data_IF_163544030649
#
_entry.id   IF_163544030649
#
_cell.length_a   1.000
_cell.length_b   1.000
_cell.length_c   1.000
_cell.angle_alpha   90.00
_cell.angle_beta   90.00
_cell.angle_gamma   90.00
#
_symmetry.space_group_name_H-M   'P 1'
#
loop_
_entity.id
_entity.type
_entity.pdbx_description
1 polymer ?
#
# COMPACT_ATOMS: atom_id res chain seq x y z
N UNK A 1 13.08 -13.11 25.73
CA UNK A 1 12.98 -12.28 24.84
C UNK A 1 12.87 -11.12 25.37
N UNK A 2 13.57 -9.73 25.77
CA UNK A 2 12.88 -8.60 26.75
C UNK A 2 12.47 -7.42 25.34
N UNK A 3 11.25 -7.40 25.39
CA UNK A 3 10.29 -6.12 24.42
C UNK A 3 11.29 -5.16 24.84
N UNK A 4 11.68 -4.33 23.35
CA UNK A 4 12.05 -3.22 24.09
C UNK A 4 11.68 -2.24 25.03
N UNK A 5 12.07 -1.39 25.45
CA UNK A 5 10.99 -0.08 26.21
C UNK A 5 10.19 0.40 25.46
N UNK A 6 8.58 0.85 25.68
CA UNK A 6 8.13 1.42 25.09
C UNK A 6 8.60 2.92 25.31
N UNK A 7 9.12 3.19 23.93
CA UNK A 7 9.95 4.54 23.65
C UNK A 7 8.83 5.49 22.55
N UNK A 8 8.15 5.94 23.62
CA UNK A 8 6.89 6.74 22.96
C UNK A 8 7.73 7.75 21.67
N UNK A 9 9.12 8.50 22.01
CA UNK A 9 9.68 9.30 21.15
C UNK A 9 9.94 8.13 20.07
N UNK A 10 10.26 7.38 19.75
CA UNK A 10 10.89 6.57 19.18
C UNK A 10 9.60 5.94 18.13
N UNK A 11 8.09 5.78 18.56
CA UNK A 11 7.17 5.58 18.16
C UNK A 11 6.47 6.83 17.33
N UNK A 12 6.94 8.30 17.62
CA UNK A 12 5.99 9.42 17.33
C UNK A 12 7.05 9.65 16.03
N UNK A 13 8.58 9.24 16.17
CA UNK A 13 9.51 9.42 15.30
C UNK A 13 9.22 8.22 13.37
N UNK A 14 8.60 6.92 14.12
CA UNK A 14 8.03 6.21 13.47
C UNK A 14 6.96 6.84 12.51
N UNK A 15 5.94 7.27 13.36
CA UNK A 15 5.14 7.83 12.89
C UNK A 15 4.86 8.89 11.65
N UNK A 16 6.21 9.70 11.82
CA UNK A 16 6.13 11.15 11.31
C UNK A 16 7.06 10.53 10.18
N UNK A 17 8.28 10.25 10.20
CA UNK A 17 9.34 10.42 9.48
C UNK A 17 9.66 9.10 8.49
N UNK A 18 9.00 8.08 8.92
CA UNK A 18 9.30 6.61 8.45
C UNK A 18 8.19 6.02 7.98
N UNK A 19 6.75 6.37 8.05
CA UNK A 19 5.56 6.38 7.66
C UNK A 19 4.64 7.18 7.09
N UNK A 20 5.37 8.12 6.91
CA UNK A 20 5.11 9.32 5.63
C UNK A 20 6.08 9.24 4.51
N UNK A 21 5.26 8.99 3.09
CA UNK A 21 5.64 8.70 1.98
C UNK A 21 5.75 7.12 1.12
N UNK A 22 6.91 7.18 0.09
CA UNK A 22 6.95 6.12 -0.56
C UNK A 22 7.80 5.48 -0.52
N UNK A 23 7.86 4.05 0.43
CA UNK A 23 9.10 3.03 0.66
C UNK A 23 9.10 2.06 -0.25
N UNK A 24 10.56 1.66 -0.95
CA UNK A 24 11.08 0.56 -1.75
C UNK A 24 10.63 -0.38 -0.98
N UNK A 25 9.93 -1.68 -1.52
CA UNK A 25 9.64 -2.83 -1.57
C UNK A 25 10.63 -4.08 -2.30
N UNK A 26 10.63 -4.23 -3.79
CA UNK A 26 11.18 -4.95 -4.38
C UNK A 26 11.55 -4.15 -5.77
N UNK A 27 12.20 -5.13 -7.01
CA UNK A 27 12.35 -5.33 -8.25
C UNK A 27 10.91 -6.16 -8.97
N UNK A 28 10.26 -5.32 -9.66
CA UNK A 28 9.21 -6.09 -10.63
C UNK A 28 9.29 -7.27 -10.98
N UNK A 29 11.11 -7.75 -11.22
CA UNK A 29 11.20 -8.89 -11.75
C UNK A 29 11.21 -10.39 -10.16
N UNK A 30 10.56 -9.41 -9.14
CA UNK A 30 9.86 -10.31 -7.91
C UNK A 30 8.96 -10.87 -8.56
N UNK A 31 8.16 -10.38 -9.51
CA UNK A 31 6.50 -10.48 -9.99
C UNK A 31 6.68 -10.96 -10.85
N UNK A 32 6.59 -12.01 -11.31
CA UNK A 32 6.32 -12.27 -13.19
C UNK A 32 5.58 -12.72 -13.94
N UNK A 33 4.05 -13.11 -13.16
CA UNK A 33 3.39 -13.55 -13.38
C UNK A 33 2.19 -13.17 -12.56
N UNK A 34 1.16 -12.82 -13.28
CA UNK A 34 -0.32 -12.75 -12.75
C UNK A 34 -0.85 -13.54 -11.75
N UNK A 35 -1.12 -12.95 -10.41
CA UNK A 35 -1.01 -14.16 -9.11
C UNK A 35 0.17 -14.25 -8.25
N UNK A 36 1.16 -13.77 -8.36
CA UNK A 36 2.58 -14.12 -8.03
C UNK A 36 2.24 -12.30 -6.81
N UNK A 37 3.10 -12.92 -6.14
CA UNK A 37 2.56 -12.02 -4.81
C UNK A 37 3.68 -12.36 -3.61
N UNK A 38 3.90 -10.94 -2.95
CA UNK A 38 5.32 -11.09 -1.73
C UNK A 38 4.43 -10.27 -0.57
N UNK A 39 4.80 -11.33 0.66
CA UNK A 39 4.64 -10.48 1.75
C UNK A 39 5.84 -9.75 2.05
N UNK A 40 5.55 -8.67 2.80
CA UNK A 40 6.64 -7.79 3.49
C UNK A 40 6.11 -7.23 4.17
N UNK A 41 6.76 -7.18 5.46
CA UNK A 41 6.10 -6.26 6.93
C UNK A 41 7.22 -4.87 6.86
N UNK A 42 6.09 -3.92 6.93
CA UNK A 42 6.67 -2.48 6.56
C UNK A 42 6.59 -1.72 7.58
N UNK A 43 7.21 -1.38 8.84
CA UNK A 43 7.25 -0.55 9.61
C UNK A 43 6.17 -1.55 10.98
N UNK A 44 6.12 -2.89 11.03
CA UNK A 44 5.46 -4.13 11.53
C UNK A 44 3.94 -3.96 11.38
N UNK A 45 3.48 -3.48 10.32
CA UNK A 45 2.73 -3.71 9.49
C UNK A 45 2.58 -4.50 7.98
N UNK A 46 1.71 -6.04 8.07
CA UNK A 46 1.77 -6.77 6.82
C UNK A 46 1.46 -6.30 5.64
N UNK A 47 2.26 -6.24 4.45
CA UNK A 47 1.70 -5.86 3.47
C UNK A 47 1.84 -6.66 2.21
N UNK A 48 0.63 -7.20 1.66
CA UNK A 48 0.74 -8.35 0.72
C UNK A 48 0.82 -6.89 -0.32
N UNK A 49 1.70 -7.81 -1.66
CA UNK A 49 1.90 -7.05 -2.99
C UNK A 49 1.62 -8.38 -3.63
N UNK A 50 0.11 -7.89 -5.09
CA UNK A 50 0.41 -9.09 -5.51
C UNK A 50 0.34 -8.06 -7.16
N UNK A 51 0.10 -9.04 -8.09
CA UNK A 51 0.53 -8.80 -9.59
C UNK A 51 -0.99 -9.58 -10.05
N UNK A 52 -1.79 -8.39 -10.10
CA UNK A 52 -3.50 -8.61 -10.36
C UNK A 52 -3.78 -9.43 -12.36
N UNK A 53 -3.22 -8.36 -12.62
CA UNK A 53 -2.60 -8.90 -14.48
C UNK A 53 -1.41 -8.49 -14.97
N UNK A 54 -1.04 -8.60 -15.87
CA UNK A 54 -0.22 -7.99 -16.77
C UNK A 54 0.26 -6.72 -16.43
N UNK A 55 1.37 -6.72 -15.70
CA UNK A 55 2.06 -5.16 -15.51
C UNK A 55 0.91 -4.38 -14.35
N UNK A 56 0.15 -5.21 -14.27
CA UNK A 56 -0.98 -4.18 -12.73
C UNK A 56 0.09 -4.65 -11.43
N UNK A 57 0.72 -3.94 -10.58
CA UNK A 57 0.46 -4.39 -9.01
C UNK A 57 -0.15 -3.68 -8.20
N UNK A 58 -1.07 -4.26 -7.19
CA UNK A 58 -1.45 -4.00 -6.46
C UNK A 58 -1.36 -4.33 -4.61
N UNK A 59 -1.13 -3.38 -3.95
CA UNK A 59 -0.69 -3.38 -2.53
C UNK A 59 -1.74 -2.99 -1.68
N UNK A 60 -1.63 -4.09 -0.48
CA UNK A 60 -2.83 -4.24 0.72
C UNK A 60 -2.13 -4.63 1.78
N UNK A 61 -2.72 -3.73 2.81
CA UNK A 61 -2.40 -3.63 4.54
C UNK A 61 -3.07 -5.23 4.81
N UNK A 62 -2.30 -6.28 5.15
CA UNK A 62 -3.36 -7.26 5.95
C UNK A 62 -3.80 -6.66 7.74
N UNK A 63 -5.12 -6.42 7.46
CA UNK A 63 -5.81 -6.21 9.05
C UNK A 63 -5.78 -8.00 9.62
N UNK A 64 -5.16 -7.79 10.84
CA UNK A 64 -5.43 -8.80 12.11
C UNK A 64 -6.13 -9.65 11.91
N UNK A 65 -6.62 -10.67 11.15
CA UNK A 65 -7.97 -11.78 11.52
C UNK A 65 -8.55 -11.43 13.19
N UNK A 66 -9.43 -11.93 13.64
CA UNK A 66 -10.88 -11.81 12.69
C UNK A 66 -11.11 -10.72 11.90
N UNK A 67 -10.89 -9.57 11.94
CA UNK A 67 -11.80 -8.32 11.57
C UNK A 67 -10.94 -7.73 10.57
N UNK A 68 -11.23 -8.29 9.15
CA UNK A 68 -11.29 -7.05 7.81
C UNK A 68 -10.47 -7.55 6.67
N UNK A 69 -11.39 -7.07 5.50
CA UNK A 69 -10.64 -7.58 3.85
C UNK A 69 -9.55 -6.94 4.55
N UNK A 70 -8.46 -7.27 3.47
CA UNK A 70 -7.14 -6.54 3.29
C UNK A 70 -7.70 -5.10 2.71
N UNK A 71 -6.52 -3.91 3.22
CA UNK A 71 -7.19 -2.74 3.10
C UNK A 71 -6.07 -2.31 1.44
N UNK A 72 -6.59 -1.86 0.52
CA UNK A 72 -6.01 -1.14 -0.37
C UNK A 72 -4.54 -0.06 -0.29
N UNK A 73 -3.62 -0.09 -0.07
CA UNK A 73 -2.82 0.91 -0.23
C UNK A 73 -2.44 1.40 -1.28
N UNK A 74 -1.93 2.65 -1.49
CA UNK A 74 -0.86 2.88 -3.12
C UNK A 74 0.40 2.47 -3.18
N UNK A 75 0.04 1.79 -4.60
CA UNK A 75 1.85 1.12 -4.68
C UNK A 75 1.66 1.93 -6.12
N UNK A 76 3.30 2.11 -6.84
CA UNK A 76 3.52 2.35 -7.87
C UNK A 76 4.74 1.63 -8.68
N UNK A 77 5.37 1.32 -9.44
CA UNK A 77 5.78 0.87 -10.13
C UNK A 77 6.83 1.85 -10.92
N UNK A 78 8.08 2.16 -10.45
CA UNK A 78 9.15 3.30 -11.22
C UNK A 78 10.69 2.54 -11.51
N UNK A 79 10.96 2.72 -12.76
CA UNK A 79 12.23 1.99 -13.07
C UNK A 79 12.37 0.68 -12.31
N UNK A 80 11.20 0.21 -13.06
CA UNK A 80 10.88 -1.88 -12.36
C UNK A 80 11.29 -1.28 -11.00
N UNK A 81 11.13 -0.73 -9.66
CA UNK A 81 11.10 -0.96 -8.46
C UNK A 81 9.51 -0.43 -8.34
N UNK A 82 9.34 -1.68 -7.47
CA UNK A 82 8.03 -1.52 -6.54
C UNK A 82 7.91 -0.74 -5.58
N UNK A 83 7.05 0.40 -5.40
CA UNK A 83 7.12 1.16 -4.34
C UNK A 83 5.51 0.77 -3.62
N UNK A 84 5.60 1.19 -2.37
CA UNK A 84 4.03 1.41 -1.01
C UNK A 84 4.25 2.54 -0.98
N UNK A 85 3.16 2.59 -0.41
CA UNK A 85 3.03 4.16 0.41
C UNK A 85 2.02 4.07 1.44
N UNK A 86 2.34 4.33 2.66
CA UNK A 86 1.42 3.87 3.76
C UNK A 86 0.78 5.22 4.69
N UNK A 87 0.87 6.25 3.76
CA UNK A 87 0.46 7.73 4.65
C UNK A 87 -1.57 7.52 4.20
N UNK A 88 -1.85 7.70 5.12
CA UNK A 88 -3.66 7.68 4.61
C UNK A 88 -3.76 8.72 3.74
N UNK A 89 -3.36 9.95 4.62
CA UNK A 89 -3.72 10.83 3.97
C UNK A 89 -3.49 10.94 2.35
N UNK A 90 -2.55 10.17 1.79
CA UNK A 90 -2.32 9.90 0.50
C UNK A 90 -3.35 9.42 -0.40
N UNK A 91 -4.65 8.27 0.35
CA UNK A 91 -5.04 6.86 -0.10
C UNK A 91 -6.80 7.72 -0.14
N UNK A 92 -6.57 9.22 0.60
CA UNK A 92 -8.20 9.46 0.34
C UNK A 92 -7.80 10.15 -1.40
N UNK A 93 -8.98 9.14 -1.96
CA UNK A 93 -9.08 9.50 -3.90
C UNK A 93 -9.82 10.78 -3.75
N UNK A 94 -9.17 11.70 -4.28
CA UNK A 94 -10.03 13.25 -4.87
C UNK A 94 -11.04 11.91 -5.37
N UNK A 95 -12.27 12.06 -5.62
CA UNK A 95 -13.18 11.48 -5.92
C UNK A 95 -12.98 11.97 -7.52
N UNK A 96 -12.81 10.65 -8.02
CA UNK A 96 -12.94 10.62 -9.23
C UNK A 96 -14.45 11.17 -10.15
N UNK A 97 -13.99 12.46 -10.72
CA UNK A 97 -14.93 13.11 -10.95
C UNK A 97 -16.24 12.44 -11.34
N UNK A 98 -17.19 12.06 -11.32
CA UNK A 98 -18.04 11.25 -12.06
C UNK A 98 -18.68 12.54 -12.93
N UNK A 99 -18.17 11.78 -14.71
CA UNK A 99 -18.52 12.08 -15.52
C UNK A 99 -20.52 12.72 -15.70
N UNK A 100 -21.36 13.90 -15.18
CA UNK A 100 -22.37 13.72 -15.27
C UNK A 100 -22.40 13.83 -17.18
N UNK A 101 -22.98 12.49 -17.25
CA UNK A 101 -23.18 12.37 -18.61
C UNK A 101 -24.91 13.25 -18.82
N UNK A 102 -24.92 14.30 -19.06
CA UNK A 102 -25.83 15.20 -19.12
C UNK A 102 -27.02 14.38 -19.84
N UNK A 103 -28.33 14.04 -20.09
CA UNK A 103 -28.92 13.33 -21.27
C UNK A 103 -29.69 14.38 -21.78
N UNK A 104 -29.23 14.84 -23.41
CA UNK A 104 -29.88 15.73 -24.28
C UNK A 104 -31.75 14.56 -24.34
N UNK A 105 -32.62 15.30 -24.18
CA UNK A 105 -34.00 15.19 -24.00
C UNK A 105 -34.04 15.68 -25.86
N UNK A 106 -34.24 14.71 -26.41
CA UNK A 106 -34.67 14.47 -27.72
C UNK A 106 -36.42 15.25 -27.75
#
# INVERSE_FOLDING_TARGET
MTTPPDDRTFRREMATAYRSGWHFIDLLTALTRQGDSLMVTLFGEPILVVMETDDDIRAYRCLRRPRGAPQPVRCAVRYGMIFVNLDQRDHELFEQEAISATPRSA
#
